data_IF_191579231584
#
_entry.id   IF_191579231584
#
_cell.length_a   1.000
_cell.length_b   1.000
_cell.length_c   1.000
_cell.angle_alpha   90.00
_cell.angle_beta   90.00
_cell.angle_gamma   90.00
#
_symmetry.space_group_name_H-M   'P 1'
#
loop_
_entity.id
_entity.type
_entity.pdbx_description
1 polymer ?
#
# COMPACT_ATOMS: atom_id res chain seq x y z
N UNK A 1 -17.40 -11.96 -31.90
CA UNK A 1 -17.95 -10.59 -32.07
C UNK A 1 -18.24 -9.68 -30.73
N UNK A 2 -18.50 -8.52 -31.47
CA UNK A 2 -18.73 -7.09 -30.53
C UNK A 2 -20.15 -7.47 -29.18
N UNK A 3 -20.22 -7.16 -28.01
CA UNK A 3 -21.45 -7.13 -27.48
C UNK A 3 -22.38 -6.25 -28.05
N UNK A 4 -22.90 -4.81 -28.64
CA UNK A 4 -24.08 -4.95 -29.35
C UNK A 4 -24.14 -5.73 -30.96
N UNK A 5 -23.55 -6.21 -31.06
CA UNK A 5 -23.61 -7.08 -32.05
C UNK A 5 -23.71 -6.41 -33.41
N UNK A 6 -22.83 -5.43 -33.38
CA UNK A 6 -22.29 -4.25 -34.63
C UNK A 6 -21.29 -5.26 -35.63
N UNK A 7 -20.14 -5.72 -35.22
CA UNK A 7 -19.00 -6.34 -35.55
C UNK A 7 -19.40 -7.95 -35.12
N UNK A 8 -19.89 -8.75 -36.05
CA UNK A 8 -19.97 -10.18 -35.88
C UNK A 8 -18.98 -10.57 -36.51
N UNK A 9 -18.53 -10.82 -37.72
CA UNK A 9 -17.71 -11.78 -38.46
C UNK A 9 -16.39 -11.39 -38.88
N UNK A 10 -15.98 -12.42 -38.56
CA UNK A 10 -14.21 -12.72 -38.52
C UNK A 10 -13.50 -11.65 -39.17
N UNK A 11 -13.67 -11.03 -40.23
CA UNK A 11 -13.35 -10.19 -40.97
C UNK A 11 -13.24 -8.62 -40.41
N UNK A 12 -13.58 -8.84 -38.99
CA UNK A 12 -13.76 -7.31 -38.20
C UNK A 12 -12.68 -7.76 -37.53
N UNK A 13 -11.84 -8.75 -37.20
CA UNK A 13 -10.94 -8.81 -36.34
C UNK A 13 -10.00 -8.01 -35.89
N UNK A 14 -10.20 -7.37 -34.39
CA UNK A 14 -9.21 -6.39 -34.07
C UNK A 14 -9.35 -4.94 -34.62
N UNK A 15 -10.57 -4.92 -34.71
CA UNK A 15 -11.61 -3.77 -34.68
C UNK A 15 -12.20 -3.39 -33.59
N UNK A 16 -11.92 -2.27 -32.82
CA UNK A 16 -12.79 -1.75 -31.81
C UNK A 16 -13.92 -1.21 -31.77
N UNK A 17 -15.34 -1.99 -31.28
CA UNK A 17 -16.38 -1.18 -31.78
C UNK A 17 -16.64 0.45 -31.29
N UNK A 18 -16.76 1.23 -31.86
CA UNK A 18 -17.56 2.69 -31.21
C UNK A 18 -18.78 2.86 -30.75
N UNK A 19 -19.31 1.46 -30.37
CA UNK A 19 -20.66 2.00 -29.88
C UNK A 19 -20.69 1.34 -28.51
N UNK A 20 -19.60 0.10 -28.50
CA UNK A 20 -19.93 -0.81 -27.02
C UNK A 20 -18.30 -0.47 -26.57
N UNK A 21 -17.44 0.06 -27.18
CA UNK A 21 -15.89 -0.02 -27.05
C UNK A 21 -15.14 -1.25 -27.12
N UNK A 22 -15.89 -2.95 -27.64
CA UNK A 22 -15.75 -3.99 -27.32
C UNK A 22 -14.40 -4.39 -28.31
N UNK A 23 -13.38 -4.56 -28.06
CA UNK A 23 -12.38 -5.55 -29.25
C UNK A 23 -13.16 -6.65 -29.39
N UNK A 24 -13.80 -6.96 -30.86
CA UNK A 24 -13.50 -8.11 -31.90
C UNK A 24 -12.26 -8.69 -31.77
N UNK A 25 -12.31 -9.96 -30.79
CA UNK A 25 -11.48 -11.11 -30.40
C UNK A 25 -11.62 -12.06 -30.29
N UNK A 26 -11.05 -13.16 -30.27
CA UNK A 26 -11.40 -14.68 -29.48
C UNK A 26 -11.86 -14.41 -27.65
N UNK A 27 -12.86 -15.12 -27.49
CA UNK A 27 -13.63 -14.90 -26.19
C UNK A 27 -12.24 -15.91 -25.17
N UNK A 28 -11.24 -16.11 -25.71
CA UNK A 28 -10.22 -16.77 -24.80
C UNK A 28 -9.25 -15.55 -23.85
N UNK A 29 -9.29 -14.20 -24.78
CA UNK A 29 -8.72 -13.26 -24.59
C UNK A 29 -8.87 -12.83 -22.58
N UNK A 30 -10.38 -13.18 -22.50
CA UNK A 30 -10.84 -12.79 -21.02
C UNK A 30 -10.12 -13.89 -19.62
N UNK A 31 -9.61 -14.67 -20.18
CA UNK A 31 -9.08 -15.75 -19.28
C UNK A 31 -7.41 -15.24 -19.04
N UNK A 32 -7.19 -14.53 -19.63
CA UNK A 32 -5.80 -13.99 -19.61
C UNK A 32 -5.50 -12.51 -19.60
N UNK A 33 -5.97 -11.60 -19.96
CA UNK A 33 -6.35 -9.73 -20.06
C UNK A 33 -7.03 -9.88 -18.53
N UNK A 34 -5.87 -9.40 -17.64
CA UNK A 34 -6.11 -8.14 -16.34
C UNK A 34 -6.43 -6.67 -16.43
N UNK A 35 -7.74 -6.44 -15.44
CA UNK A 35 -7.42 -5.02 -15.14
C UNK A 35 -6.90 -4.60 -13.85
N UNK A 36 -7.03 -3.68 -13.25
CA UNK A 36 -6.68 -3.13 -12.57
C UNK A 36 -7.43 -1.92 -11.29
N UNK A 37 -7.60 -1.61 -10.26
CA UNK A 37 -8.33 -0.76 -9.64
C UNK A 37 -6.96 0.10 -9.10
N UNK A 38 -7.32 1.30 -9.20
CA UNK A 38 -6.21 2.51 -9.10
C UNK A 38 -7.01 2.76 -7.68
N UNK A 39 -6.16 2.94 -6.64
CA UNK A 39 -6.22 2.86 -4.87
C UNK A 39 -6.40 4.60 -4.81
N UNK A 40 -7.07 5.12 -4.38
CA UNK A 40 -7.51 6.32 -3.72
C UNK A 40 -6.48 7.15 -2.39
N UNK A 41 -6.02 6.05 -2.06
CA UNK A 41 -5.20 5.67 -0.79
C UNK A 41 -4.07 4.69 -0.91
N UNK A 42 -2.58 4.52 -0.66
CA UNK A 42 -1.95 3.80 -0.64
C UNK A 42 -2.73 2.59 0.49
N UNK A 43 -2.42 1.41 -0.06
CA UNK A 43 -2.42 0.30 1.18
C UNK A 43 -1.48 -0.60 1.42
N UNK A 44 -0.83 -0.98 2.35
CA UNK A 44 0.09 -2.10 2.84
C UNK A 44 -0.52 -3.31 2.30
N UNK A 45 0.78 -4.14 1.99
CA UNK A 45 0.57 -5.84 1.12
C UNK A 45 0.19 -6.61 2.52
N UNK A 46 -0.74 -7.24 2.92
CA UNK A 46 -0.93 -7.68 4.51
C UNK A 46 0.16 -8.97 4.94
N UNK A 47 0.61 -9.64 3.49
CA UNK A 47 1.59 -10.39 3.69
C UNK A 47 3.19 -10.11 3.82
N UNK A 48 3.70 -9.24 3.92
CA UNK A 48 4.92 -7.83 4.51
C UNK A 48 4.55 -7.34 5.62
N UNK A 49 3.64 -7.02 6.00
CA UNK A 49 2.95 -6.33 7.42
C UNK A 49 2.69 -7.50 8.31
N UNK A 50 1.79 -8.88 7.83
CA UNK A 50 1.74 -9.45 9.25
C UNK A 50 2.19 -10.95 9.09
N UNK A 51 3.18 -11.01 8.14
CA UNK A 51 4.05 -12.11 7.71
C UNK A 51 4.92 -12.49 9.02
N UNK A 52 5.08 -13.55 9.08
CA UNK A 52 6.03 -14.18 10.11
C UNK A 52 7.38 -14.78 9.51
N UNK A 53 8.40 -14.14 9.83
CA UNK A 53 8.50 -12.60 10.07
C UNK A 53 7.78 -11.14 9.06
N UNK A 54 7.88 -10.37 9.82
CA UNK A 54 7.37 -9.59 8.90
C UNK A 54 8.71 -8.26 8.47
N UNK A 55 8.19 -8.19 7.17
CA UNK A 55 9.73 -7.51 6.17
C UNK A 55 9.84 -6.56 6.40
N UNK A 56 8.72 -5.60 6.64
CA UNK A 56 8.18 -4.25 6.53
C UNK A 56 8.85 -4.17 8.57
N UNK A 57 8.79 -4.24 9.06
CA UNK A 57 9.09 -4.51 10.56
C UNK A 57 10.21 -4.51 10.49
N UNK A 58 10.86 -5.42 10.40
CA UNK A 58 12.30 -5.50 10.14
C UNK A 58 13.12 -4.32 9.09
N UNK A 59 12.35 -4.33 7.98
CA UNK A 59 13.50 -3.11 7.62
C UNK A 59 13.76 -1.80 7.90
N UNK A 60 12.64 -1.46 8.84
CA UNK A 60 11.93 -0.53 9.74
C UNK A 60 12.87 -0.68 10.76
N UNK A 61 13.30 -1.77 11.22
CA UNK A 61 13.96 -1.96 12.76
C UNK A 61 12.84 -1.73 13.65
N UNK A 62 11.77 -1.35 13.28
CA UNK A 62 10.41 -0.97 14.37
C UNK A 62 9.82 -2.42 15.12
N UNK A 63 9.70 -2.58 16.27
CA UNK A 63 8.34 -3.72 16.46
C UNK A 63 6.77 -4.13 15.74
N UNK A 64 6.54 -5.10 15.14
CA UNK A 64 5.82 -4.95 14.77
C UNK A 64 3.95 -4.09 14.93
N UNK A 65 4.12 -4.42 16.32
CA UNK A 65 2.87 -3.21 16.79
C UNK A 65 3.01 -1.93 16.70
N UNK A 66 4.12 -1.79 15.98
CA UNK A 66 4.23 -0.02 16.46
C UNK A 66 3.85 0.13 15.06
N UNK A 67 4.44 -0.61 14.27
CA UNK A 67 4.15 -0.43 12.70
C UNK A 67 2.57 -0.64 12.66
N UNK A 68 1.74 -1.83 13.05
CA UNK A 68 0.52 -2.04 13.03
C UNK A 68 -0.58 -0.38 13.64
N UNK A 69 0.23 -0.13 14.91
CA UNK A 69 -0.49 1.42 15.21
C UNK A 69 -0.32 2.31 14.14
N UNK A 70 0.90 2.72 13.32
CA UNK A 70 0.58 3.81 12.60
C UNK A 70 -0.26 2.84 10.89
N UNK A 71 0.08 2.06 10.87
CA UNK A 71 -0.93 1.98 9.48
C UNK A 71 -2.45 1.84 10.03
N UNK A 72 -2.61 0.89 10.99
CA UNK A 72 -4.61 1.36 11.43
C UNK A 72 -4.84 2.53 11.76
N UNK A 73 -4.18 4.02 11.88
CA UNK A 73 -4.14 4.77 12.34
C UNK A 73 -4.59 5.12 13.93
N UNK A 74 -3.75 4.60 14.62
CA UNK A 74 -3.95 4.60 15.83
C UNK A 74 -2.71 5.51 16.61
N UNK A 75 -1.89 5.80 15.75
CA UNK A 75 -0.38 6.74 16.51
C UNK A 75 0.45 7.07 15.01
N UNK A 76 0.62 7.71 15.15
CA UNK A 76 1.62 8.64 14.22
C UNK A 76 2.76 8.53 14.01
N UNK A 77 3.81 8.58 13.04
CA UNK A 77 5.37 8.31 13.19
C UNK A 77 5.88 9.50 12.81
N UNK A 78 6.81 10.09 13.30
CA UNK A 78 7.93 11.16 12.70
C UNK A 78 8.66 10.75 11.51
N UNK A 79 8.39 11.96 10.42
CA UNK A 79 9.29 11.41 8.58
C UNK A 79 10.43 12.17 8.97
N UNK A 80 9.80 13.65 9.71
CA UNK A 80 11.77 14.67 9.93
C UNK A 80 11.68 15.27 11.01
N UNK A 81 12.27 14.91 12.14
CA UNK A 81 11.93 15.50 13.20
C UNK A 81 12.44 17.53 12.92
N UNK A 82 12.98 17.80 11.61
CA UNK A 82 13.09 19.00 11.33
C UNK A 82 14.02 19.91 12.88
N UNK A 83 13.89 20.78 12.85
CA UNK A 83 14.49 21.32 14.33
C UNK A 83 14.12 21.11 15.98
N UNK A 84 13.49 20.51 15.96
CA UNK A 84 12.77 20.01 17.18
C UNK A 84 13.65 18.78 17.82
N UNK A 85 14.61 19.71 18.80
CA UNK A 85 15.44 18.57 19.70
C UNK A 85 14.88 17.31 20.24
N UNK A 86 13.56 17.43 20.85
CA UNK A 86 12.67 16.10 21.28
C UNK A 86 12.24 15.53 20.19
N UNK A 87 12.26 15.47 19.36
CA UNK A 87 11.88 14.55 18.32
C UNK A 87 12.84 14.16 17.81
N UNK A 88 12.49 12.67 17.57
CA UNK A 88 13.85 11.84 16.53
C UNK A 88 13.01 10.78 15.42
N UNK A 89 13.52 10.60 14.42
CA UNK A 89 13.08 9.70 13.59
C UNK A 89 12.30 8.19 13.81
N UNK A 90 11.53 8.39 12.83
CA UNK A 90 10.95 6.89 13.41
C UNK A 90 10.13 6.95 14.88
N UNK A 91 9.87 8.13 15.32
CA UNK A 91 9.39 8.02 16.34
C UNK A 91 7.92 8.08 16.62
N UNK A 92 6.87 7.05 17.30
CA UNK A 92 5.55 6.92 17.42
C UNK A 92 5.06 8.11 18.23
N UNK A 93 4.16 9.04 17.84
CA UNK A 93 3.46 9.85 18.39
C UNK A 93 2.61 9.73 18.29
N UNK A 94 1.31 9.69 19.89
CA UNK A 94 0.12 9.44 20.00
C UNK A 94 -1.11 10.80 19.67
N UNK A 95 -1.89 10.74 19.40
CA UNK A 95 -2.87 11.86 19.18
C UNK A 95 -2.94 13.20 20.10
N UNK A 96 -2.72 12.78 21.36
CA UNK A 96 -2.07 14.05 22.31
C UNK A 96 -1.03 14.95 21.94
N UNK A 97 0.29 13.80 21.93
CA UNK A 97 1.37 14.41 21.54
C UNK A 97 1.79 15.52 20.61
N UNK A 98 0.80 14.87 19.06
CA UNK A 98 0.84 15.07 18.01
C UNK A 98 -0.31 16.45 18.40
N UNK A 99 -0.79 16.81 18.46
CA UNK A 99 -1.62 17.85 18.88
C UNK A 99 -1.13 19.12 19.40
N UNK A 100 -0.35 18.15 20.40
CA UNK A 100 0.95 19.41 21.67
C UNK A 100 1.52 20.12 20.62
N UNK A 101 2.47 18.97 19.96
CA UNK A 101 3.59 19.47 18.74
C UNK A 101 2.77 20.27 17.35
N UNK A 102 1.70 20.22 17.00
CA UNK A 102 1.28 20.71 15.73
C UNK A 102 0.77 22.26 16.06
N UNK A 103 0.14 22.35 17.84
CA UNK A 103 0.14 23.77 18.41
C UNK A 103 1.22 24.76 18.15
N UNK A 104 2.07 23.66 18.97
CA UNK A 104 3.27 24.47 18.35
C UNK A 104 4.03 24.97 17.15
N UNK A 105 3.93 24.34 16.41
CA UNK A 105 4.22 24.86 15.19
C UNK A 105 3.62 25.80 14.63
N UNK A 106 1.90 25.73 14.83
CA UNK A 106 1.32 26.98 14.46
C UNK A 106 1.23 28.14 14.91
N UNK A 107 1.69 27.77 16.27
CA UNK A 107 2.02 29.43 17.66
C UNK A 107 2.68 30.67 16.56
N UNK A 108 2.09 31.58 16.63
CA UNK A 108 2.83 32.74 16.39
C UNK A 108 4.33 32.90 16.60
N UNK A 109 4.89 32.66 17.56
CA UNK A 109 6.20 32.78 17.86
C UNK A 109 6.44 31.05 18.48
N UNK A 110 6.13 30.30 17.19
CA UNK A 110 6.68 29.07 17.23
C UNK A 110 8.09 28.85 16.60
N UNK A 111 8.93 28.06 17.30
CA UNK A 111 10.51 27.90 16.86
C UNK A 111 10.88 26.67 15.80
N UNK A 112 9.63 26.01 15.62
CA UNK A 112 9.18 24.34 14.95
C UNK A 112 9.19 24.77 13.90
N UNK A 113 10.48 24.44 12.92
CA UNK A 113 10.13 24.44 11.63
C UNK A 113 10.58 23.54 11.07
N UNK A 114 9.78 22.79 9.98
CA UNK A 114 10.18 21.19 9.13
C UNK A 114 9.87 20.54 9.90
N UNK A 115 9.49 20.10 10.97
CA UNK A 115 8.77 18.95 11.34
C UNK A 115 7.82 18.34 10.44
N UNK A 116 7.90 17.00 9.90
CA UNK A 116 7.06 16.18 9.32
C UNK A 116 6.56 15.20 10.11
N UNK A 117 5.21 14.71 10.26
CA UNK A 117 4.95 13.20 10.84
C UNK A 117 3.83 13.07 10.12
N UNK A 118 3.56 12.00 9.70
CA UNK A 118 2.76 11.15 9.09
C UNK A 118 2.11 9.91 9.80
N UNK A 119 0.72 9.25 8.93
CA UNK A 119 -0.23 8.09 9.30
C UNK A 119 -0.18 7.26 8.69
N UNK A 120 -0.96 6.22 8.63
CA UNK A 120 -1.49 5.24 7.67
C UNK A 120 -0.26 4.50 6.88
N UNK A 121 -0.75 4.28 5.81
CA UNK A 121 -0.16 3.43 4.70
C UNK A 121 0.93 4.37 4.03
N UNK A 122 0.96 5.58 3.83
CA UNK A 122 1.43 6.75 3.18
C UNK A 122 2.75 6.85 3.97
N UNK A 123 2.87 6.97 5.32
CA UNK A 123 3.50 7.19 5.86
C UNK A 123 4.87 6.33 6.10
N UNK A 124 4.36 5.15 6.08
CA UNK A 124 4.66 3.87 5.73
C UNK A 124 5.38 3.58 4.93
N UNK A 125 5.17 4.07 3.60
CA UNK A 125 5.57 4.17 2.31
C UNK A 125 6.72 4.97 2.28
N UNK A 126 6.61 6.12 3.11
CA UNK A 126 7.76 7.39 2.70
C UNK A 126 9.03 6.57 3.63
N UNK A 127 8.80 6.13 4.86
CA UNK A 127 9.67 5.44 5.85
C UNK A 127 10.76 4.38 4.88
N UNK A 128 9.86 4.06 4.09
CA UNK A 128 10.34 2.77 3.58
C UNK A 128 11.48 3.13 2.05
N UNK A 129 11.16 4.24 1.55
CA UNK A 129 11.83 4.99 0.58
C UNK A 129 12.63 5.64 1.05
N UNK A 130 12.91 6.13 2.20
CA UNK A 130 14.05 6.88 2.76
C UNK A 130 15.57 6.31 3.42
N UNK A 131 15.18 4.79 3.14
CA UNK A 131 16.50 3.71 3.64
C UNK A 131 17.26 3.59 2.64
N UNK A 132 18.42 4.11 2.38
CA UNK A 132 19.96 3.88 2.02
C UNK A 132 20.05 2.86 1.77
N UNK A 133 19.40 1.38 0.96
CA UNK A 133 19.64 0.17 1.06
C UNK A 133 21.16 -0.55 0.92
N UNK A 134 22.16 -0.07 0.40
CA UNK A 134 23.54 0.42 0.30
C UNK A 134 24.54 0.70 1.89
N UNK A 135 24.13 1.71 1.98
CA UNK A 135 24.54 2.30 3.17
C UNK A 135 24.43 1.50 4.57
N UNK A 136 23.04 1.35 4.95
CA UNK A 136 22.58 0.27 5.51
C UNK A 136 22.98 -0.78 5.54
N UNK A 137 23.11 -1.63 4.77
CA UNK A 137 23.98 -2.73 4.39
C UNK A 137 25.79 -3.00 5.08
N UNK A 138 26.09 -2.09 4.59
CA UNK A 138 27.47 -1.82 5.01
C UNK A 138 27.70 -1.68 6.52
N UNK A 139 26.85 -0.58 7.34
CA UNK A 139 26.53 -0.14 8.68
C UNK A 139 25.81 -1.60 9.52
N UNK A 140 25.17 -2.67 8.84
CA UNK A 140 24.74 -3.48 9.45
C UNK A 140 25.94 -4.17 9.63
N UNK A 141 26.91 -4.42 8.16
CA UNK A 141 27.96 -5.78 8.57
C UNK A 141 28.97 -4.86 9.34
N UNK A 142 29.38 -4.06 9.62
CA UNK A 142 30.02 -3.50 10.56
C UNK A 142 29.20 -4.01 11.83
N UNK A 143 28.62 -3.96 12.54
CA UNK A 143 27.83 -3.65 13.75
C UNK A 143 27.64 -5.52 14.05
N UNK A 144 27.17 -6.17 12.71
CA UNK A 144 27.14 -7.57 13.17
C UNK A 144 28.59 -8.14 13.48
N UNK A 145 29.70 -7.50 13.27
CA UNK A 145 31.26 -7.78 14.02
C UNK A 145 31.12 -7.39 15.25
N UNK A 146 31.03 -6.56 15.35
CA UNK A 146 30.85 -6.00 17.20
C UNK A 146 29.40 -6.28 18.24
N UNK A 147 28.52 -6.88 17.13
CA UNK A 147 27.64 -7.20 18.01
C UNK A 147 27.49 -9.19 18.22
N UNK A 148 27.00 -9.75 19.61
CA UNK A 148 27.25 -11.02 20.35
C UNK A 148 25.33 -11.22 20.57
N UNK A 149 25.85 -12.73 20.46
CA UNK A 149 24.01 -13.32 20.95
C UNK A 149 23.42 -13.12 19.97
N UNK A 150 21.83 -12.53 20.79
CA UNK A 150 20.48 -12.58 20.09
C UNK A 150 20.17 -11.11 19.66
N UNK A 151 21.42 -9.87 19.70
CA UNK A 151 21.38 -9.13 19.10
C UNK A 151 22.12 -9.23 17.63
N UNK A 152 22.95 -9.54 17.36
CA UNK A 152 23.72 -10.29 16.16
C UNK A 152 22.91 -11.20 15.13
N UNK A 153 21.71 -12.13 16.03
CA UNK A 153 20.97 -12.55 15.39
C UNK A 153 19.88 -12.16 14.53
N UNK A 154 19.60 -10.72 15.11
CA UNK A 154 18.45 -9.76 14.88
C UNK A 154 19.02 -8.99 13.31
N UNK A 155 20.44 -8.56 13.65
CA UNK A 155 21.13 -7.60 12.38
C UNK A 155 21.38 -8.55 11.05
N UNK A 156 21.74 -9.83 11.13
CA UNK A 156 21.95 -11.14 10.14
C UNK A 156 20.15 -10.82 9.55
N UNK A 157 19.59 -11.20 10.44
CA UNK A 157 18.31 -11.20 9.34
C UNK A 157 17.59 -10.14 8.70
N UNK A 158 18.35 -8.87 9.35
CA UNK A 158 17.87 -7.69 9.14
C UNK A 158 18.81 -7.57 7.18
N UNK A 159 20.14 -7.78 7.28
CA UNK A 159 21.01 -7.50 6.33
C UNK A 159 20.50 -8.39 5.79
N UNK A 160 20.56 -9.67 5.48
CA UNK A 160 19.85 -10.75 4.80
C UNK A 160 18.65 -10.32 3.62
N UNK A 161 17.34 -9.59 4.27
CA UNK A 161 16.90 -9.11 3.72
C UNK A 161 17.06 -7.66 2.96
N UNK A 162 18.10 -6.95 3.16
CA UNK A 162 18.44 -6.16 2.13
C UNK A 162 19.34 -6.27 1.66
N UNK A 163 20.51 -7.12 1.55
CA UNK A 163 21.36 -8.00 0.75
C UNK A 163 20.12 -8.45 -0.62
N UNK A 164 18.84 -8.77 -0.20
CA UNK A 164 17.68 -9.92 -1.03
C UNK A 164 17.24 -8.42 -2.32
N UNK A 165 16.89 -7.24 -1.64
CA UNK A 165 16.53 -6.11 -2.04
C UNK A 165 17.50 -5.49 -3.33
N UNK A 166 18.49 -5.45 -2.46
CA UNK A 166 19.81 -5.27 -3.35
C UNK A 166 20.11 -6.02 -4.43
N UNK A 167 20.31 -6.97 -4.45
CA UNK A 167 20.53 -8.31 -5.11
C UNK A 167 19.34 -8.46 -6.89
N UNK A 168 18.15 -8.41 -5.87
CA UNK A 168 17.05 -8.03 -7.32
C UNK A 168 16.48 -6.93 -7.59
N UNK A 169 17.26 -5.42 -7.30
CA UNK A 169 17.08 -4.11 -7.78
C UNK A 169 15.80 -3.87 -7.64
N UNK A 170 14.99 -4.66 -6.33
CA UNK A 170 13.81 -4.69 -6.04
C UNK A 170 13.44 -3.15 -4.76
N UNK A 171 12.36 -2.17 -5.30
CA UNK A 171 12.20 -1.21 -4.16
C UNK A 171 11.69 -1.65 -2.78
N UNK A 172 12.05 -1.22 -2.07
CA UNK A 172 10.76 -1.21 -0.65
C UNK A 172 9.86 -0.61 -0.42
N UNK A 173 9.30 0.01 -1.24
CA UNK A 173 7.92 0.92 -1.23
C UNK A 173 6.86 0.48 -1.97
N UNK A 174 7.85 -0.83 -2.79
CA UNK A 174 7.03 -1.78 -3.35
C UNK A 174 5.76 -2.77 -2.40
N UNK A 175 6.42 -2.66 -1.22
CA UNK A 175 5.06 -3.17 -0.32
C UNK A 175 4.25 -2.96 -0.22
N UNK A 176 3.80 -1.12 -0.46
CA UNK A 176 2.69 -0.78 -0.16
C UNK A 176 2.49 -0.69 -1.71
N UNK A 177 1.05 -0.94 -1.78
CA UNK A 177 0.08 -0.86 -3.14
C UNK A 177 -0.30 0.32 -3.24
N UNK A 178 -0.45 0.87 -4.82
CA UNK A 178 -1.33 1.80 -4.86
C UNK A 178 -2.03 1.55 -6.15
N UNK A 179 -1.71 0.24 -6.35
CA UNK A 179 -2.85 -0.12 -7.51
C UNK A 179 -3.27 -1.93 -7.14
N UNK A 180 -4.51 -2.36 -7.25
CA UNK A 180 -4.83 -3.70 -7.06
C UNK A 180 -5.14 -4.50 -8.37
N UNK A 181 -4.70 -5.74 -8.76
CA UNK A 181 -4.23 -6.26 -10.08
C UNK A 181 -6.34 -6.86 -9.70
N UNK A 182 -6.59 -7.02 -11.01
CA UNK A 182 -8.66 -7.42 -11.02
C UNK A 182 -7.57 -9.06 -11.77
N UNK A 183 -7.97 -9.97 -11.45
CA UNK A 183 -8.33 -11.65 -11.74
C UNK A 183 -8.87 -11.28 -12.88
N UNK A 184 -8.80 -11.88 -14.13
CA UNK A 184 -9.69 -12.03 -15.12
C UNK A 184 -11.31 -12.81 -15.30
N UNK A 185 -12.43 -12.33 -15.62
CA UNK A 185 -13.61 -12.57 -15.63
C UNK A 185 -13.49 -14.12 -15.43
N UNK A 186 -12.94 -14.90 -16.69
CA UNK A 186 -13.37 -16.60 -16.52
C UNK A 186 -12.79 -17.39 -15.53
N UNK A 187 -11.17 -16.51 -14.60
CA UNK A 187 -11.10 -17.54 -13.08
C UNK A 187 -11.91 -17.30 -12.72
N UNK A 188 -13.22 -15.78 -12.30
CA UNK A 188 -14.43 -15.81 -11.77
C UNK A 188 -15.74 -15.76 -12.08
N UNK A 189 -15.76 -16.19 -12.53
CA UNK A 189 -17.23 -17.08 -13.26
C UNK A 189 -18.31 -16.58 -12.60
N UNK A 190 -19.79 -15.96 -12.84
CA UNK A 190 -21.32 -15.65 -12.21
C UNK A 190 -21.88 -16.72 -13.35
N UNK A 191 -22.18 -17.52 -12.36
CA UNK A 191 -22.97 -18.96 -13.17
C UNK A 191 -24.78 -18.39 -13.03
N UNK A 192 -25.26 -18.82 -13.78
CA UNK A 192 -27.21 -18.63 -13.92
C UNK A 192 -27.35 -20.05 -13.75
N UNK A 193 -28.25 -19.75 -12.02
CA UNK A 193 -29.13 -21.16 -12.03
C UNK A 193 -30.09 -21.37 -12.14
N UNK A 194 -30.82 -22.43 -12.11
CA UNK A 194 -32.67 -22.15 -12.57
C UNK A 194 -33.20 -21.09 -11.75
N UNK A 195 -34.35 -20.87 -12.25
CA UNK A 195 -35.08 -19.85 -11.56
C UNK A 195 -34.47 -18.51 -11.66
N UNK A 196 -33.78 -18.03 -12.32
CA UNK A 196 -33.03 -16.44 -12.15
C UNK A 196 -31.89 -16.15 -11.38
N UNK A 197 -31.46 -17.39 -10.17
CA UNK A 197 -30.81 -16.87 -9.38
C UNK A 197 -29.39 -16.86 -9.86
N UNK A 198 -28.30 -16.12 -9.29
CA UNK A 198 -26.70 -16.20 -9.74
C UNK A 198 -25.69 -16.79 -8.81
N UNK A 199 -24.87 -17.93 -9.03
CA UNK A 199 -24.12 -18.70 -8.06
C UNK A 199 -22.89 -17.30 -8.43
N UNK A 200 -22.67 -16.68 -7.77
CA UNK A 200 -20.84 -15.56 -8.08
C UNK A 200 -20.12 -16.23 -6.86
N UNK A 201 -18.97 -16.64 -7.25
CA UNK A 201 -17.10 -16.37 -6.52
C UNK A 201 -17.57 -15.45 -5.85
N UNK A 202 -16.94 -15.71 -4.39
CA UNK A 202 -16.25 -15.08 -3.26
C UNK A 202 -15.63 -13.74 -3.69
N UNK A 203 -14.70 -13.78 -4.52
CA UNK A 203 -13.94 -12.67 -4.88
C UNK A 203 -14.66 -11.70 -5.90
N UNK A 204 -15.22 -12.22 -6.50
CA UNK A 204 -16.36 -10.89 -6.86
C UNK A 204 -17.05 -10.08 -6.03
N UNK A 205 -17.44 -11.01 -4.62
CA UNK A 205 -17.94 -9.64 -3.54
C UNK A 205 -16.92 -9.02 -2.87
N UNK A 206 -15.60 -9.54 -3.04
CA UNK A 206 -14.56 -8.67 -1.88
C UNK A 206 -14.14 -7.41 -3.23
N UNK A 207 -14.20 -8.25 -4.56
CA UNK A 207 -13.69 -6.52 -5.61
C UNK A 207 -14.93 -5.70 -5.38
N UNK A 208 -16.04 -5.93 -5.49
CA UNK A 208 -16.72 -5.27 -5.43
C UNK A 208 -16.78 -4.68 -3.64
N UNK A 209 -16.76 -5.00 -2.53
CA UNK A 209 -16.09 -4.49 -1.55
C UNK A 209 -15.56 -3.40 -1.70
N UNK A 210 -14.18 -3.92 -2.16
CA UNK A 210 -12.98 -2.79 -2.22
C UNK A 210 -13.40 -1.65 -3.72
N UNK A 211 -14.23 -1.93 -4.64
CA UNK A 211 -14.43 -0.68 -5.29
C UNK A 211 -15.64 0.22 -4.89
N UNK A 212 -16.15 -0.50 -3.81
CA UNK A 212 -17.33 0.66 -3.53
C UNK A 212 -16.54 1.34 -2.00
N UNK A 213 -15.98 1.08 -1.75
CA UNK A 213 -15.24 1.58 -0.51
C UNK A 213 -13.67 2.71 -1.14
N UNK A 214 -13.17 2.21 -2.04
CA UNK A 214 -12.63 2.78 -2.91
C UNK A 214 -13.32 3.95 -3.57
N UNK A 215 -14.37 4.22 -4.21
CA UNK A 215 -14.99 5.00 -5.31
C UNK A 215 -15.75 6.06 -3.64
N UNK A 216 -16.16 5.33 -2.37
CA UNK A 216 -16.38 6.11 -1.19
C UNK A 216 -15.46 7.02 -0.75
N UNK A 217 -14.53 6.82 -0.30
CA UNK A 217 -13.07 7.46 0.20
C UNK A 217 -12.61 8.73 -1.27
N UNK A 218 -12.62 8.22 -2.26
CA UNK A 218 -12.28 9.21 -3.33
C UNK A 218 -13.44 10.72 -3.75
N UNK A 219 -14.71 9.74 -3.40
CA UNK A 219 -15.80 10.73 -3.22
C UNK A 219 -15.17 11.91 -1.97
N UNK A 220 -15.59 11.43 -0.88
CA UNK A 220 -15.08 11.78 0.23
C UNK A 220 -13.91 13.14 0.31
N UNK A 221 -12.70 12.85 -0.12
CA UNK A 221 -11.59 13.46 -0.45
C UNK A 221 -11.81 14.65 -1.20
N UNK A 222 -12.02 14.31 -2.58
CA UNK A 222 -13.30 15.93 -3.02
C UNK A 222 -14.04 16.55 -2.78
N UNK A 223 -15.05 16.33 -1.52
CA UNK A 223 -15.94 17.46 -0.91
C UNK A 223 -14.93 17.52 0.47
N UNK A 224 -14.32 16.98 0.42
CA UNK A 224 -13.32 17.70 1.64
C UNK A 224 -13.69 17.25 3.24
N UNK A 225 -13.87 16.12 2.96
CA UNK A 225 -14.82 15.43 4.36
C UNK A 225 -13.45 15.63 5.63
N UNK A 226 -14.29 15.92 6.83
CA UNK A 226 -13.86 16.02 7.81
C UNK A 226 -12.78 14.14 8.01
N UNK A 227 -11.58 14.80 8.19
CA UNK A 227 -10.29 13.57 8.74
C UNK A 227 -10.62 12.61 9.19
N UNK A 228 -11.45 11.99 10.35
CA UNK A 228 -12.24 11.35 11.30
C UNK A 228 -13.43 10.50 10.02
N UNK A 229 -13.87 11.17 9.05
CA UNK A 229 -14.80 10.32 8.57
C UNK A 229 -13.55 9.64 7.35
N UNK A 230 -12.95 10.46 6.87
CA UNK A 230 -11.62 10.04 5.67
C UNK A 230 -10.79 8.92 6.14
N UNK A 231 -10.29 8.68 7.93
CA UNK A 231 -9.16 7.63 8.52
C UNK A 231 -10.35 6.53 8.75
N UNK A 232 -11.81 6.79 8.45
CA UNK A 232 -12.45 5.26 9.10
C UNK A 232 -12.85 4.21 8.06
#
# INVERSE_FOLDING_TARGET
ECHCGKYKRVRHRGIVCERCGVEVTESRVRRHRMGFIKLAAPVTHVWYLKGIPSYMAILLDMPLRDVEQVVYFNAYVVLNPGNADNLSYKQLLLEEQWLEIEEQIYAEEGELVGVEVGIGAEAIARLLEDIPLEEEAEKLRTDIANAKGQKRAKLIKRLRIIDNFIATSSKTEWMVLNVIPVIPPDLRPMVQLDGGRFATSDLNDLYRRVINRNNRLARLQEILAPEIIIRN
#
